data_IF_883783606691
#
_entry.id   IF_883783606691
#
_cell.length_a   1.000
_cell.length_b   1.000
_cell.length_c   1.000
_cell.angle_alpha   90.00
_cell.angle_beta   90.00
_cell.angle_gamma   90.00
#
_symmetry.space_group_name_H-M   'P 1'
#
loop_
_entity.id
_entity.type
_entity.pdbx_description
1 polymer ?
#
# COMPACT_ATOMS: atom_id res chain seq x y z
N UNK A 1 30.88 -9.66 3.91
CA UNK A 1 30.52 -9.24 5.63
C UNK A 1 30.54 -7.58 5.58
N UNK A 2 29.77 -6.71 5.84
CA UNK A 2 28.71 -6.36 6.12
C UNK A 2 28.19 -5.24 5.28
N UNK A 3 27.10 -5.47 4.60
CA UNK A 3 26.52 -4.33 4.06
C UNK A 3 26.04 -3.57 5.76
N UNK A 4 26.86 -2.10 6.03
CA UNK A 4 26.51 -1.11 6.73
C UNK A 4 25.36 -0.51 6.82
N UNK A 5 24.46 -0.38 7.71
CA UNK A 5 23.19 0.35 7.70
C UNK A 5 23.40 1.66 7.81
N UNK A 6 23.29 2.33 6.37
CA UNK A 6 23.11 3.69 6.04
C UNK A 6 21.95 4.48 6.67
N UNK A 7 21.57 4.59 7.27
CA UNK A 7 20.53 5.31 8.31
C UNK A 7 20.90 6.66 7.61
N UNK A 8 20.11 6.68 6.57
CA UNK A 8 19.60 7.93 5.94
C UNK A 8 18.77 9.63 6.96
N UNK A 9 19.64 10.43 7.01
CA UNK A 9 18.67 11.10 8.19
C UNK A 9 17.95 12.09 7.94
N UNK A 10 16.81 12.17 7.72
CA UNK A 10 15.40 12.30 7.19
C UNK A 10 14.78 12.96 8.45
N UNK A 11 15.33 13.98 9.16
CA UNK A 11 14.78 15.01 9.83
C UNK A 11 14.09 15.94 9.34
N UNK A 12 13.06 15.65 8.79
CA UNK A 12 12.31 16.35 8.76
C UNK A 12 11.03 15.39 9.49
N UNK A 13 10.68 15.66 10.47
CA UNK A 13 9.64 15.91 12.39
C UNK A 13 8.38 16.71 11.36
N UNK A 14 8.03 15.67 10.17
CA UNK A 14 6.53 16.07 9.87
C UNK A 14 5.55 15.43 11.00
N UNK A 15 4.84 16.25 11.66
CA UNK A 15 4.13 15.92 12.40
C UNK A 15 3.50 14.45 11.91
N UNK A 16 3.93 12.99 12.63
CA UNK A 16 3.58 12.07 11.90
C UNK A 16 2.73 11.75 12.76
N UNK A 17 1.37 11.33 12.39
CA UNK A 17 0.44 10.35 13.11
C UNK A 17 1.00 9.21 12.81
N UNK A 18 2.15 8.61 13.85
CA UNK A 18 2.56 7.06 13.88
C UNK A 18 1.53 6.04 14.20
N UNK A 19 0.89 5.87 12.94
CA UNK A 19 -0.38 4.95 12.64
C UNK A 19 -0.05 3.62 13.37
N UNK A 20 -0.34 3.05 14.36
CA UNK A 20 -0.27 1.58 14.81
C UNK A 20 -0.73 0.89 13.49
N UNK A 21 0.09 -0.36 13.51
CA UNK A 21 -0.19 -1.06 12.41
C UNK A 21 -1.90 -1.61 12.37
N UNK A 22 -2.52 -1.91 13.59
CA UNK A 22 -4.09 -1.96 13.65
C UNK A 22 -4.49 -0.45 13.22
N UNK A 23 -4.39 0.63 13.29
CA UNK A 23 -4.97 1.81 12.70
C UNK A 23 -4.95 1.66 11.30
N UNK A 24 -3.29 1.87 10.48
CA UNK A 24 -3.85 1.29 9.58
C UNK A 24 -4.53 0.15 8.90
N UNK A 25 -5.00 -0.92 9.36
CA UNK A 25 -5.63 -2.03 9.05
C UNK A 25 -7.20 -1.45 9.33
N UNK A 26 -7.16 -0.74 10.26
CA UNK A 26 -8.90 -0.08 10.09
C UNK A 26 -9.43 0.77 9.45
N UNK A 27 -8.11 1.53 8.27
CA UNK A 27 -8.60 2.19 7.47
C UNK A 27 -9.05 1.37 6.40
N UNK A 28 -8.55 0.35 6.28
CA UNK A 28 -9.50 -0.80 4.96
C UNK A 28 -10.74 -0.47 5.33
N UNK A 29 -11.45 -0.92 4.23
CA UNK A 29 -12.79 -0.83 4.15
C UNK A 29 -13.29 -2.14 4.64
N UNK A 30 -14.05 -1.66 5.27
CA UNK A 30 -15.28 -2.96 5.97
C UNK A 30 -15.43 -4.40 4.91
N UNK A 31 -15.72 -4.30 3.93
CA UNK A 31 -15.49 -5.25 2.51
C UNK A 31 -14.26 -5.83 3.01
N UNK A 32 -13.36 -4.81 1.96
CA UNK A 32 -11.74 -5.69 1.90
C UNK A 32 -11.23 -6.46 2.91
N UNK A 33 -11.00 -5.77 4.35
CA UNK A 33 -11.32 -6.52 5.21
C UNK A 33 -11.91 -7.65 5.43
N UNK A 34 -12.95 -7.86 5.11
CA UNK A 34 -13.77 -9.33 5.11
C UNK A 34 -12.62 -10.32 3.97
N UNK A 35 -12.96 -10.04 3.14
CA UNK A 35 -12.13 -10.97 1.90
C UNK A 35 -10.67 -10.96 2.48
N UNK A 36 -9.94 -10.62 2.77
CA UNK A 36 -8.60 -10.63 3.47
C UNK A 36 -9.20 -11.71 4.36
N UNK A 37 -9.72 -11.47 5.32
CA UNK A 37 -9.77 -12.67 6.45
C UNK A 37 -10.14 -13.79 5.67
N UNK A 38 -11.04 -14.12 5.00
CA UNK A 38 -11.67 -15.18 4.28
C UNK A 38 -10.85 -16.08 3.08
N UNK A 39 -9.78 -15.49 2.83
CA UNK A 39 -9.34 -15.98 1.73
C UNK A 39 -7.86 -16.77 2.63
N UNK A 40 -7.39 -17.80 1.86
CA UNK A 40 -5.36 -17.78 1.95
C UNK A 40 -5.09 -16.79 0.71
N UNK A 41 -4.57 -15.53 1.40
CA UNK A 41 -3.94 -14.23 0.59
C UNK A 41 -2.43 -14.84 0.05
N UNK A 42 -2.92 -14.99 -1.22
CA UNK A 42 -0.88 -14.89 -2.06
C UNK A 42 -0.32 -13.80 -1.20
N UNK A 43 0.20 -14.11 0.27
CA UNK A 43 1.24 -13.03 0.80
C UNK A 43 2.31 -12.75 -0.41
N UNK A 44 2.96 -13.54 -1.37
CA UNK A 44 3.96 -12.75 -2.47
C UNK A 44 3.56 -11.96 -3.24
N UNK A 45 2.25 -11.99 -3.82
CA UNK A 45 1.39 -11.37 -4.43
C UNK A 45 1.34 -9.69 -3.56
N UNK A 46 0.67 -9.75 -2.66
CA UNK A 46 0.50 -8.65 -1.82
C UNK A 46 2.00 -7.49 -1.24
N UNK A 47 3.00 -8.38 -0.85
CA UNK A 47 4.17 -7.73 -0.72
C UNK A 47 4.91 -6.84 -1.64
N UNK A 48 4.60 -7.87 -3.01
CA UNK A 48 4.89 -7.48 -4.79
C UNK A 48 4.33 -6.37 -4.64
N UNK A 49 2.81 -6.04 -4.27
CA UNK A 49 2.18 -4.85 -4.49
C UNK A 49 2.44 -3.82 -3.45
N UNK A 50 3.05 -3.78 -2.25
CA UNK A 50 3.21 -2.89 -1.09
C UNK A 50 4.51 -2.27 -1.61
N UNK A 51 5.35 -3.55 -2.20
CA UNK A 51 7.09 -2.88 -2.80
C UNK A 51 6.58 -1.64 -3.81
N UNK A 52 5.75 -1.93 -4.53
CA UNK A 52 5.47 -1.23 -5.96
C UNK A 52 5.16 0.32 -5.53
N UNK A 53 4.25 0.40 -4.65
CA UNK A 53 3.59 1.66 -4.31
C UNK A 53 4.53 2.12 -2.87
N UNK A 54 5.12 1.58 -2.28
CA UNK A 54 6.32 2.31 -1.51
C UNK A 54 7.87 2.41 -2.10
N UNK A 55 8.15 1.91 -3.04
CA UNK A 55 9.12 2.16 -3.94
C UNK A 55 8.76 3.38 -4.78
N UNK A 56 7.37 3.57 -5.15
CA UNK A 56 6.99 4.79 -6.36
C UNK A 56 6.97 5.88 -5.37
N UNK A 57 6.01 5.84 -4.52
CA UNK A 57 5.58 7.14 -3.65
C UNK A 57 6.88 7.51 -2.51
N UNK A 58 8.11 6.84 -1.84
CA UNK A 58 9.07 7.15 -1.41
C UNK A 58 9.88 8.14 -2.20
N UNK A 59 9.67 8.05 -4.03
CA UNK A 59 10.76 8.76 -4.37
C UNK A 59 9.93 9.72 -4.99
N UNK A 60 8.52 9.83 -5.57
CA UNK A 60 7.63 10.88 -5.99
C UNK A 60 6.43 11.16 -5.23
N UNK A 61 6.16 11.34 -4.38
CA UNK A 61 5.36 11.14 -3.00
C UNK A 61 3.44 12.20 -3.57
N UNK A 62 3.83 13.23 -4.60
CA UNK A 62 3.01 13.79 -5.53
C UNK A 62 2.29 13.24 -6.69
N UNK A 63 3.22 12.32 -7.03
CA UNK A 63 3.09 11.88 -8.38
C UNK A 63 1.61 11.13 -8.31
N UNK A 64 1.01 10.70 -9.88
CA UNK A 64 0.10 9.92 -10.00
C UNK A 64 0.41 8.78 -10.44
N UNK A 65 0.64 7.52 -9.63
CA UNK A 65 0.91 6.38 -10.37
C UNK A 65 -0.82 5.08 -11.04
N UNK A 66 -0.20 5.09 -12.35
CA UNK A 66 -1.16 4.65 -13.21
C UNK A 66 -0.74 3.23 -13.68
N UNK A 67 -1.69 2.11 -13.46
CA UNK A 67 -1.42 0.77 -13.98
C UNK A 67 -2.36 -0.09 -14.83
N UNK A 68 -2.04 -0.62 -15.67
CA UNK A 68 -3.30 -1.68 -16.48
C UNK A 68 -3.37 -2.65 -15.44
N UNK A 69 -4.29 -3.04 -14.98
CA UNK A 69 -4.59 -4.03 -13.74
C UNK A 69 -6.13 -4.70 -14.71
N UNK A 70 -5.58 -6.43 -15.55
CA UNK A 70 -6.76 -6.99 -15.89
C UNK A 70 -7.18 -7.78 -14.79
N UNK A 71 -6.37 -8.27 -14.13
CA UNK A 71 -6.83 -9.27 -13.11
C UNK A 71 -7.49 -8.51 -11.53
N UNK A 72 -8.94 -8.91 -11.80
CA UNK A 72 -9.88 -8.21 -10.80
C UNK A 72 -9.10 -8.31 -9.09
N UNK A 73 -8.66 -9.84 -8.95
CA UNK A 73 -7.81 -10.22 -7.65
C UNK A 73 -6.65 -9.49 -7.15
N UNK A 74 -5.70 -8.97 -8.04
CA UNK A 74 -4.84 -8.24 -8.14
C UNK A 74 -5.31 -6.68 -7.48
N UNK A 75 -5.65 -6.29 -8.22
CA UNK A 75 -6.71 -5.30 -8.02
C UNK A 75 -7.41 -4.92 -6.94
N UNK A 76 -8.24 -5.76 -6.76
CA UNK A 76 -8.38 -5.90 -4.91
C UNK A 76 -7.39 -5.71 -3.95
N UNK A 77 -6.54 -6.73 -3.94
CA UNK A 77 -5.34 -6.46 -3.38
C UNK A 77 -4.35 -4.87 -3.39
N UNK A 78 -4.10 -4.28 -4.61
CA UNK A 78 -3.69 -3.22 -4.38
C UNK A 78 -4.81 -1.86 -3.25
N UNK A 79 -6.29 -2.04 -3.77
CA UNK A 79 -7.14 -1.23 -3.27
C UNK A 79 -6.69 -1.49 -1.92
N UNK A 80 -6.37 -2.59 -1.32
CA UNK A 80 -6.27 -2.81 0.72
C UNK A 80 -5.00 -2.41 0.69
N UNK A 81 -4.06 -2.37 -0.11
CA UNK A 81 -2.51 -1.75 -0.30
C UNK A 81 -2.76 -0.16 0.18
N UNK A 82 -3.13 0.25 -0.79
CA UNK A 82 -3.71 1.68 -1.01
C UNK A 82 -4.37 2.22 0.47
N UNK A 83 -5.15 1.76 0.91
CA UNK A 83 -6.09 1.81 2.45
C UNK A 83 -5.41 1.90 3.21
N UNK A 84 -4.24 0.83 3.31
CA UNK A 84 -3.09 0.81 4.53
C UNK A 84 -2.56 1.81 4.73
N UNK A 85 -1.96 2.01 3.54
CA UNK A 85 -0.97 3.34 3.09
C UNK A 85 -1.51 4.34 2.98
N UNK A 86 -2.60 4.85 3.04
CA UNK A 86 -3.25 5.87 3.49
C UNK A 86 -3.27 6.51 1.86
N UNK A 87 -2.74 5.88 0.90
CA UNK A 87 -3.70 6.28 -0.51
C UNK A 87 -4.86 6.15 -1.00
N UNK A 88 -5.18 7.30 -2.29
CA UNK A 88 -6.53 6.90 -2.67
C UNK A 88 -6.18 6.29 -3.83
N UNK A 89 -7.06 4.88 -3.93
CA UNK A 89 -7.02 4.63 -5.17
C UNK A 89 -8.55 4.07 -6.33
N UNK A 90 -7.97 4.39 -7.41
CA UNK A 90 -9.53 4.33 -8.28
C UNK A 90 -9.43 3.39 -9.52
N UNK A 91 -10.08 2.37 -9.85
CA UNK A 91 -10.40 1.64 -10.99
C UNK A 91 -11.22 2.24 -12.11
N UNK A 92 -10.81 2.19 -13.34
CA UNK A 92 -11.76 2.64 -14.41
C UNK A 92 -11.11 2.03 -15.86
N UNK A 93 -12.43 2.00 -16.75
CA UNK A 93 -12.16 1.55 -18.09
C UNK A 93 -10.89 2.46 -18.52
N UNK A 94 -9.83 2.29 -19.31
CA UNK A 94 -9.53 2.86 -20.13
C UNK A 94 -8.84 2.05 -21.56
N UNK A 95 -10.32 2.40 -22.58
CA UNK A 95 -9.82 2.27 -23.97
C UNK A 95 -10.19 0.41 -24.02
N UNK A 96 -10.84 0.21 -23.52
CA UNK A 96 -11.39 -1.48 -23.04
C UNK A 96 -10.75 -2.71 -22.06
N UNK A 97 -10.25 -1.99 -21.70
CA UNK A 97 -8.65 -2.30 -20.66
C UNK A 97 -9.03 -1.94 -19.13
N UNK A 98 -8.82 -2.56 -18.17
CA UNK A 98 -8.69 -2.12 -16.62
C UNK A 98 -8.03 -1.37 -16.53
N UNK A 99 -8.14 -0.25 -15.86
CA UNK A 99 -6.85 0.63 -15.30
C UNK A 99 -6.81 1.17 -14.02
N UNK A 100 -5.87 0.79 -12.98
CA UNK A 100 -5.98 1.45 -11.91
C UNK A 100 -5.09 2.71 -11.95
N UNK A 101 -5.52 3.84 -11.34
CA UNK A 101 -5.11 5.31 -10.48
C UNK A 101 -4.76 5.03 -9.09
N UNK A 102 -3.49 5.46 -8.82
CA UNK A 102 -3.19 5.76 -7.14
C UNK A 102 -2.40 7.26 -6.91
N UNK A 103 -3.40 7.82 -6.08
CA UNK A 103 -2.53 8.86 -5.92
C UNK A 103 -2.23 9.07 -4.10
N UNK A 104 -1.70 9.94 -3.80
CA UNK A 104 -1.13 10.16 -1.91
C UNK A 104 -1.76 11.25 -1.85
N UNK A 105 -2.55 11.08 -0.97
CA UNK A 105 -3.51 12.06 0.07
C UNK A 105 -2.60 13.02 0.31
N UNK A 106 -1.68 13.12 0.44
CA UNK A 106 -0.64 13.98 1.51
C UNK A 106 0.28 14.78 0.37
N UNK A 107 1.02 15.54 0.90
CA UNK A 107 2.17 16.18 0.11
C UNK A 107 3.09 15.27 0.44
N UNK A 108 3.53 14.67 1.41
CA UNK A 108 4.53 13.63 1.95
C UNK A 108 3.85 12.38 1.98
N UNK A 109 4.76 11.21 1.17
CA UNK A 109 4.44 10.16 1.42
C UNK A 109 5.18 9.42 2.98
N UNK A 110 4.25 9.26 3.69
CA UNK A 110 4.49 8.67 5.16
C UNK A 110 4.00 6.80 5.09
N UNK A 111 5.02 5.62 4.67
CA UNK A 111 4.62 4.16 5.01
C UNK A 111 4.31 3.83 6.16
N UNK A 112 3.42 3.09 6.15
CA UNK A 112 3.25 2.17 7.62
C UNK A 112 4.61 1.81 7.93
N UNK A 113 5.05 1.70 9.20
CA UNK A 113 6.00 0.92 9.79
C UNK A 113 6.33 -0.59 9.77
N UNK A 114 5.28 -1.21 9.56
CA UNK A 114 4.95 -2.26 9.35
C UNK A 114 4.06 -3.06 7.58
N UNK A 115 4.47 -3.77 7.01
CA UNK A 115 3.76 -4.34 6.17
C UNK A 115 2.28 -4.80 6.14
N UNK A 116 1.14 -4.65 5.42
CA UNK A 116 -0.18 -5.83 5.66
C UNK A 116 0.06 -7.02 5.29
N UNK A 117 1.36 -7.18 4.57
CA UNK A 117 1.41 -8.61 4.06
C UNK A 117 2.11 -9.30 5.57
N UNK A 118 2.84 -8.47 6.35
CA UNK A 118 3.64 -9.14 7.43
C UNK A 118 2.40 -8.86 9.19
N UNK A 119 1.58 -7.66 8.72
CA UNK A 119 0.42 -7.80 9.78
C UNK A 119 -0.56 -8.93 9.82
N UNK A 120 -0.90 -9.52 8.76
CA UNK A 120 -2.03 -10.40 8.46
C UNK A 120 -1.05 -11.45 8.81
N UNK A 121 -0.02 -12.09 8.34
CA UNK A 121 1.14 -13.18 8.74
C UNK A 121 0.79 -13.25 10.56
N UNK A 122 0.72 -12.68 11.04
CA UNK A 122 0.92 -12.09 12.40
C UNK A 122 -0.65 -12.29 13.10
N UNK A 123 -1.79 -12.53 12.28
CA UNK A 123 -2.90 -12.21 12.36
C UNK A 123 -3.66 -13.60 12.52
N UNK A 124 -3.56 -14.52 11.33
CA UNK A 124 -4.23 -15.94 10.95
C UNK A 124 -2.88 -16.72 11.64
#
# INVERSE_FOLDING_TARGET
MVYEKLMVPCIFVVEHPAYTPKECYQRISRSLRGTLKKRQIPLGTLECLEEEMLSFFSVSPEAIYVSMMENGYQRLLLHAVCQYMDLISASSNFKGKRQVRVINRHRDFCPPELLLSSYLQMRC
#
